data_IF_539821623273
#
_entry.id   IF_539821623273
#
_cell.length_a   1.000
_cell.length_b   1.000
_cell.length_c   1.000
_cell.angle_alpha   90.00
_cell.angle_beta   90.00
_cell.angle_gamma   90.00
#
_symmetry.space_group_name_H-M   'P 1'
#
loop_
_entity.id
_entity.type
_entity.pdbx_description
1 polymer ?
#
# COMPACT_ATOMS: atom_id res chain seq x y z
N UNK A 1 15.15 -15.18 -8.27
CA UNK A 1 13.76 -16.20 -8.22
C UNK A 1 12.53 -15.23 -8.58
N UNK A 2 12.88 -14.04 -8.11
CA UNK A 2 11.58 -12.84 -7.65
C UNK A 2 11.25 -12.83 -9.54
N UNK A 3 11.78 -13.06 -10.20
CA UNK A 3 11.92 -12.74 -11.66
C UNK A 3 10.99 -13.85 -11.90
N UNK A 4 10.81 -15.21 -11.91
CA UNK A 4 10.15 -16.35 -12.01
C UNK A 4 7.94 -15.92 -11.50
N UNK A 5 8.43 -14.94 -10.78
CA UNK A 5 6.65 -14.31 -10.07
C UNK A 5 6.25 -13.56 -11.02
N UNK A 6 7.12 -12.71 -12.16
CA UNK A 6 6.30 -12.00 -13.25
C UNK A 6 5.84 -12.43 -14.04
N UNK A 7 4.36 -12.48 -14.53
CA UNK A 7 3.27 -13.07 -15.31
C UNK A 7 2.81 -14.11 -14.61
N UNK A 8 3.53 -15.03 -13.40
CA UNK A 8 2.55 -16.14 -13.20
C UNK A 8 1.27 -15.61 -12.21
N UNK A 9 -0.02 -16.12 -12.06
CA UNK A 9 -0.91 -16.14 -11.36
C UNK A 9 -0.43 -15.62 -9.57
N UNK A 10 -1.04 -14.75 -9.58
CA UNK A 10 -0.58 -14.16 -7.65
C UNK A 10 -1.12 -15.09 -6.65
N UNK A 11 -0.43 -15.81 -5.71
CA UNK A 11 -0.92 -16.52 -4.79
C UNK A 11 -1.68 -16.18 -3.18
N UNK A 12 -1.97 -16.76 -2.79
CA UNK A 12 -2.35 -16.07 -1.37
C UNK A 12 -1.88 -15.51 -0.55
N UNK A 13 -2.20 -14.41 0.52
CA UNK A 13 -1.50 -13.98 1.05
C UNK A 13 -0.38 -14.31 1.86
N UNK A 14 -0.69 -15.00 2.30
CA UNK A 14 0.08 -16.04 3.32
C UNK A 14 1.42 -17.03 2.25
N UNK A 15 1.39 -17.43 1.45
CA UNK A 15 2.45 -17.82 0.37
C UNK A 15 3.15 -16.74 0.01
N UNK A 16 2.79 -15.39 0.11
CA UNK A 16 3.44 -14.20 -1.17
C UNK A 16 4.54 -14.37 0.45
N UNK A 17 3.44 -13.89 1.70
CA UNK A 17 4.21 -13.64 3.10
C UNK A 17 5.60 -14.45 2.93
N UNK A 18 5.40 -15.70 2.91
CA UNK A 18 6.63 -16.68 3.21
C UNK A 18 7.50 -16.69 2.18
N UNK A 19 6.80 -16.38 1.13
CA UNK A 19 7.98 -16.09 -0.46
C UNK A 19 8.67 -14.77 0.04
N UNK A 20 8.53 -13.80 0.33
CA UNK A 20 8.50 -12.44 0.91
C UNK A 20 9.67 -12.32 2.17
N UNK A 21 9.39 -12.97 3.43
CA UNK A 21 10.01 -13.41 4.66
C UNK A 21 11.39 -12.96 4.75
N UNK A 22 12.11 -12.81 3.32
CA UNK A 22 13.80 -12.77 3.38
C UNK A 22 13.98 -11.19 3.55
N UNK A 23 12.85 -10.06 3.16
CA UNK A 23 12.48 -8.82 2.22
C UNK A 23 11.98 -8.29 3.52
N UNK A 24 12.60 -6.94 4.33
CA UNK A 24 11.86 -6.39 5.12
C UNK A 24 11.32 -5.59 4.65
N UNK A 25 11.15 -5.12 3.29
CA UNK A 25 10.35 -4.19 2.22
C UNK A 25 10.05 -4.91 1.29
N UNK A 26 8.55 -5.32 1.34
CA UNK A 26 8.45 -5.51 -0.15
C UNK A 26 6.97 -5.14 -0.32
N UNK A 27 6.59 -5.04 -1.83
CA UNK A 27 5.51 -5.31 -2.17
C UNK A 27 5.35 -5.95 -4.12
N UNK A 28 4.11 -6.44 -3.95
CA UNK A 28 3.46 -7.28 -4.87
C UNK A 28 2.49 -6.85 -5.51
N UNK A 29 1.88 -6.42 -6.64
CA UNK A 29 1.29 -5.58 -8.05
C UNK A 29 0.89 -6.38 -9.14
N UNK A 30 -0.45 -6.41 -9.21
CA UNK A 30 -0.95 -7.14 -10.19
C UNK A 30 -2.10 -6.87 -10.73
N UNK A 31 -2.24 -7.15 -12.24
CA UNK A 31 -3.15 -6.69 -13.47
C UNK A 31 -4.88 -7.27 -12.78
N UNK A 32 -5.86 -6.89 -13.56
CA UNK A 32 -7.32 -7.10 -13.60
C UNK A 32 -7.34 -8.71 -13.41
N UNK A 33 -6.73 -9.68 -13.91
CA UNK A 33 -6.06 -11.11 -13.92
C UNK A 33 -5.62 -11.82 -13.28
N UNK A 34 -5.72 -10.87 -11.93
CA UNK A 34 -4.69 -11.50 -10.76
C UNK A 34 -3.41 -12.29 -10.81
N UNK A 35 -2.79 -11.56 -12.12
CA UNK A 35 -1.34 -11.66 -12.55
C UNK A 35 -0.30 -10.88 -11.95
N UNK A 36 0.55 -11.67 -11.76
CA UNK A 36 2.14 -10.74 -10.89
C UNK A 36 2.41 -10.20 -12.75
N UNK A 37 2.25 -8.62 -12.33
CA UNK A 37 2.89 -7.57 -13.13
C UNK A 37 3.96 -7.32 -12.67
N UNK A 38 4.13 -6.80 -11.38
CA UNK A 38 5.15 -6.15 -10.51
C UNK A 38 5.82 -6.63 -9.45
N UNK A 39 7.17 -7.03 -8.91
CA UNK A 39 7.89 -7.47 -7.84
C UNK A 39 8.53 -6.22 -7.04
N UNK A 40 8.73 -5.30 -6.22
CA UNK A 40 9.29 -4.35 -5.28
C UNK A 40 9.63 -5.07 -4.29
N UNK A 41 11.27 -5.08 -4.07
CA UNK A 41 11.99 -5.44 -2.77
C UNK A 41 13.28 -4.27 -2.93
N UNK A 42 13.13 -4.05 -0.93
CA UNK A 42 14.27 -2.95 -0.82
C UNK A 42 14.45 -3.54 0.86
N UNK A 43 15.81 -3.36 1.31
CA UNK A 43 16.37 -3.55 2.68
C UNK A 43 16.41 -2.08 3.18
N UNK A 44 16.10 -0.94 2.34
CA UNK A 44 15.79 0.22 2.57
C UNK A 44 14.68 0.67 3.52
N UNK A 45 14.23 1.28 4.73
CA UNK A 45 12.99 2.16 5.24
C UNK A 45 12.49 2.54 4.30
N UNK A 46 13.38 3.62 3.81
CA UNK A 46 12.75 5.13 3.45
C UNK A 46 11.88 4.94 2.26
N UNK A 47 10.92 5.70 2.69
CA UNK A 47 9.78 5.48 1.56
C UNK A 47 9.47 6.89 0.32
N UNK A 48 10.13 7.80 0.66
CA UNK A 48 10.47 9.20 -0.23
C UNK A 48 11.85 8.40 -0.86
N UNK A 49 12.15 7.53 -1.23
CA UNK A 49 13.38 7.09 -2.22
C UNK A 49 12.80 6.77 -3.35
N UNK A 50 13.68 6.38 -4.38
CA UNK A 50 13.27 6.10 -5.67
C UNK A 50 13.08 4.78 -5.74
N UNK A 51 13.91 4.07 -4.76
CA UNK A 51 14.30 2.87 -3.82
C UNK A 51 12.81 2.00 -3.37
N UNK A 52 12.42 3.05 -2.83
CA UNK A 52 11.09 2.50 -2.23
C UNK A 52 10.30 1.41 -2.83
N UNK A 53 9.34 0.83 -2.05
CA UNK A 53 8.50 -0.15 -2.29
C UNK A 53 7.21 0.32 -2.77
N UNK A 54 6.65 1.43 -3.02
CA UNK A 54 5.43 2.07 -3.04
C UNK A 54 5.34 2.59 -4.61
N UNK A 55 4.65 2.61 -4.82
CA UNK A 55 4.76 2.85 -6.57
C UNK A 55 3.74 3.96 -6.83
N UNK A 56 3.72 5.45 -7.74
CA UNK A 56 2.83 6.11 -7.81
C UNK A 56 1.54 5.45 -8.33
N UNK A 57 0.72 6.00 -7.16
CA UNK A 57 -0.64 5.79 -7.64
C UNK A 57 -1.21 5.67 -9.12
N UNK A 58 -0.53 6.78 -9.83
CA UNK A 58 -1.23 6.18 -11.10
C UNK A 58 -0.85 4.96 -11.77
N UNK A 59 0.08 4.10 -11.48
CA UNK A 59 0.36 2.86 -11.83
C UNK A 59 -0.50 2.00 -11.17
N UNK A 60 -1.06 2.50 -10.02
CA UNK A 60 -2.41 1.66 -9.55
C UNK A 60 -3.88 1.93 -10.10
N UNK A 61 -3.98 2.70 -10.92
CA UNK A 61 -4.91 3.02 -11.97
C UNK A 61 -5.09 1.32 -13.28
N UNK A 62 -3.92 1.05 -13.23
CA UNK A 62 -4.05 -0.89 -14.13
C UNK A 62 -3.56 -1.41 -13.55
N UNK A 63 -2.97 -1.27 -11.75
CA UNK A 63 -2.34 -2.80 -10.84
C UNK A 63 -3.36 -2.48 -9.75
N UNK A 64 -3.14 -3.69 -9.11
CA UNK A 64 -3.67 -3.22 -7.97
C UNK A 64 -2.89 -3.77 -7.19
N UNK A 65 -2.44 -3.39 -5.98
CA UNK A 65 -1.56 -3.58 -4.29
C UNK A 65 -2.09 -5.12 -4.10
N UNK A 66 -1.52 -6.14 -4.23
CA UNK A 66 -2.34 -7.01 -3.21
C UNK A 66 -1.55 -7.90 -2.44
N UNK A 67 -0.05 -7.04 -2.09
CA UNK A 67 0.70 -7.46 -1.18
C UNK A 67 1.55 -7.01 -1.05
N UNK A 68 2.00 -6.09 0.48
CA UNK A 68 2.79 -5.41 1.05
C UNK A 68 3.32 -5.50 2.21
N UNK A 69 4.38 -5.29 2.67
CA UNK A 69 5.11 -5.46 4.00
C UNK A 69 5.93 -4.69 4.06
N UNK A 70 6.59 -3.30 5.51
CA UNK A 70 7.09 -2.20 5.65
C UNK A 70 7.76 -2.94 6.93
N UNK A 71 8.83 -2.67 7.02
CA UNK A 71 9.63 -3.14 8.67
C UNK A 71 9.09 -2.28 9.65
N UNK A 72 9.25 -0.36 8.87
CA UNK A 72 8.43 0.56 9.81
C UNK A 72 7.48 1.64 10.04
N UNK A 73 6.57 0.76 8.75
CA UNK A 73 5.41 1.53 8.78
C UNK A 73 4.43 0.49 8.22
N UNK A 74 2.63 1.11 8.52
CA UNK A 74 1.91 0.74 7.32
C UNK A 74 1.76 1.63 6.72
N UNK A 75 1.95 1.03 5.23
CA UNK A 75 1.33 1.99 4.07
C UNK A 75 0.42 1.53 2.94
N UNK A 76 -1.01 2.56 2.78
CA UNK A 76 -1.98 2.23 1.92
C UNK A 76 -2.08 3.22 0.67
N UNK A 77 -2.65 3.14 -0.34
CA UNK A 77 -3.10 4.02 -1.28
C UNK A 77 -4.31 4.31 -1.29
N UNK A 78 -4.84 5.79 -1.01
CA UNK A 78 -6.16 6.36 -1.49
C UNK A 78 -6.25 7.23 -2.37
N UNK A 79 -7.54 7.28 -3.31
CA UNK A 79 -8.31 7.61 -4.16
C UNK A 79 -8.95 9.06 -4.20
N UNK A 80 -9.34 8.82 -2.81
CA UNK A 80 -10.33 9.96 -2.20
C UNK A 80 -9.16 10.79 -1.82
N UNK A 81 -9.19 12.42 -1.69
CA UNK A 81 -8.55 13.17 -1.48
C UNK A 81 -9.46 13.37 -0.46
N UNK A 82 -10.07 13.61 0.17
CA UNK A 82 -10.88 13.86 1.23
C UNK A 82 -10.60 13.35 2.71
N UNK A 83 -10.17 11.87 1.95
CA UNK A 83 -9.31 10.49 2.81
C UNK A 83 -8.37 11.04 3.05
N UNK A 84 -7.24 11.36 2.51
CA UNK A 84 -5.81 11.93 2.57
C UNK A 84 -5.57 13.02 3.32
N UNK A 85 -6.51 14.05 3.08
CA UNK A 85 -6.74 15.43 3.91
C UNK A 85 -7.00 15.16 5.55
N UNK A 86 -8.06 14.25 5.55
CA UNK A 86 -8.46 14.27 6.96
C UNK A 86 -7.63 12.86 7.74
N UNK A 87 -6.75 12.31 7.25
CA UNK A 87 -5.71 11.56 7.92
C UNK A 87 -4.69 12.22 8.22
N UNK A 88 -4.02 12.84 7.57
CA UNK A 88 -2.82 13.62 7.14
C UNK A 88 -3.24 14.83 8.36
N UNK A 89 -3.97 15.17 8.92
CA UNK A 89 -4.27 15.93 10.23
C UNK A 89 -4.34 15.08 11.31
N UNK A 90 -4.29 13.81 11.49
CA UNK A 90 -3.83 13.14 12.30
C UNK A 90 -2.48 13.26 12.78
N UNK A 91 -2.19 13.24 14.70
CA UNK A 91 -1.18 12.65 14.71
C UNK A 91 -0.37 12.23 14.25
N UNK A 92 0.87 11.25 13.71
CA UNK A 92 1.68 10.45 13.67
C UNK A 92 1.14 9.73 12.40
N UNK A 93 0.79 10.37 10.91
CA UNK A 93 -0.01 10.47 10.18
C UNK A 93 0.36 10.59 8.85
N UNK A 94 1.30 10.73 7.86
CA UNK A 94 1.84 11.24 6.95
C UNK A 94 1.43 10.93 5.51
N UNK A 95 1.16 11.76 4.63
CA UNK A 95 0.69 11.27 2.87
C UNK A 95 1.70 11.53 2.23
N UNK A 96 2.12 10.85 0.98
CA UNK A 96 2.78 11.43 -0.47
C UNK A 96 1.53 11.41 -1.03
N UNK A 97 1.07 12.42 -1.71
CA UNK A 97 0.22 13.27 -2.39
C UNK A 97 0.61 13.13 -4.00
N UNK A 98 -0.07 13.05 -5.14
CA UNK A 98 0.25 12.73 -5.90
C UNK A 98 -0.43 13.44 -7.28
N UNK A 99 -0.41 14.65 -7.53
CA UNK A 99 -0.88 16.02 -8.76
C UNK A 99 -0.39 15.63 -9.74
N UNK A 100 -1.47 15.83 -10.44
CA UNK A 100 -1.00 16.04 -12.63
C UNK A 100 -1.92 17.68 -12.46
N UNK A 101 -0.87 18.58 -12.81
CA UNK A 101 -1.37 19.58 -12.95
C UNK A 101 -2.43 19.97 -11.51
N UNK A 102 -3.12 20.83 -11.66
CA UNK A 102 -3.98 20.70 -10.38
C UNK A 102 -5.41 19.74 -10.09
N UNK A 103 -4.51 18.86 -10.78
CA UNK A 103 -5.86 17.63 -10.87
C UNK A 103 -4.97 16.36 -9.53
N UNK A 104 -5.77 15.98 -8.39
CA UNK A 104 -5.64 14.89 -7.66
C UNK A 104 -5.68 13.95 -8.25
N UNK A 105 -4.44 12.56 -8.14
CA UNK A 105 -4.28 11.50 -8.68
C UNK A 105 -4.40 10.34 -7.73
N UNK A 106 -4.60 10.79 -6.56
CA UNK A 106 -3.89 9.73 -5.30
C UNK A 106 -3.00 9.57 -4.44
N UNK A 107 -3.02 8.99 -3.67
CA UNK A 107 -1.37 9.53 -2.83
C UNK A 107 -1.43 7.64 -1.54
N UNK A 108 -0.55 7.55 -1.17
CA UNK A 108 -0.33 7.05 -0.36
C UNK A 108 -0.59 7.36 0.88
N UNK A 109 -1.40 6.74 2.08
CA UNK A 109 -1.16 7.23 3.52
C UNK A 109 0.07 6.61 4.19
N UNK A 110 0.43 6.58 5.23
CA UNK A 110 1.47 5.64 6.14
C UNK A 110 1.82 6.42 7.75
N UNK A 111 1.70 5.82 8.40
CA UNK A 111 2.21 5.76 10.37
C UNK A 111 3.30 5.07 10.15
N UNK A 112 3.97 5.29 11.39
CA UNK A 112 4.88 4.51 12.27
C UNK A 112 4.19 3.32 12.97
N UNK A 113 5.11 2.19 12.62
CA UNK A 113 4.15 0.92 12.95
C UNK A 113 4.87 -0.31 12.67
N UNK A 114 5.86 -0.94 13.73
CA UNK A 114 6.52 -2.25 13.70
C UNK A 114 6.24 -3.44 13.35
N UNK A 115 6.52 -4.32 12.70
CA UNK A 115 6.37 -6.02 12.31
C UNK A 115 4.58 -6.04 12.15
N UNK A 116 3.77 -4.71 11.71
CA UNK A 116 2.40 -4.14 11.73
C UNK A 116 1.93 -4.79 10.55
N UNK A 117 1.84 -6.07 9.95
CA UNK A 117 1.35 -6.80 8.92
C UNK A 117 0.26 -7.34 8.74
N UNK A 118 -0.44 -6.90 9.90
CA UNK A 118 -1.93 -7.43 9.77
C UNK A 118 -2.91 -6.03 9.97
N UNK A 119 -1.92 -5.38 10.30
CA UNK A 119 -2.95 -3.75 9.87
C UNK A 119 -2.54 -3.39 8.90
N UNK A 120 -1.50 -3.57 8.36
CA UNK A 120 -0.97 -3.48 7.01
C UNK A 120 -2.07 -4.28 5.97
N UNK A 121 -2.28 -5.00 6.08
CA UNK A 121 -3.60 -6.25 5.17
C UNK A 121 -4.27 -5.63 5.65
N UNK A 122 -5.16 -5.26 6.66
CA UNK A 122 -6.25 -4.50 7.03
C UNK A 122 -6.47 -3.78 6.23
N UNK A 123 -5.62 -2.78 6.21
CA UNK A 123 -6.15 -1.31 5.37
C UNK A 123 -6.26 -1.76 4.06
N UNK A 124 -5.68 -2.61 3.19
CA UNK A 124 -6.14 -2.91 1.93
C UNK A 124 -6.89 -3.46 1.90
N UNK A 125 -7.84 -4.15 2.81
CA UNK A 125 -9.17 -4.74 2.99
C UNK A 125 -9.87 -3.81 2.88
N UNK A 126 -9.97 -2.84 3.33
CA UNK A 126 -10.96 -1.70 3.57
C UNK A 126 -11.52 -1.56 2.35
N UNK A 127 -13.16 -1.67 2.24
CA UNK A 127 -13.95 -1.59 0.97
C UNK A 127 -13.91 -0.24 0.25
N UNK A 128 -13.42 0.25 -0.81
CA UNK A 128 -13.42 1.62 -1.65
C UNK A 128 -14.63 2.18 -2.32
N UNK A 129 -15.71 0.92 -1.77
CA UNK A 129 -17.04 1.71 -1.98
C UNK A 129 -17.70 2.51 -1.01
N UNK A 130 -17.05 2.12 0.28
CA UNK A 130 -17.42 2.76 1.76
C UNK A 130 -17.64 4.70 1.53
N UNK A 131 -18.98 5.33 2.10
CA UNK A 131 -18.73 6.54 2.37
C UNK A 131 -17.73 6.71 2.84
N UNK A 132 -17.11 8.22 2.20
CA UNK A 132 -15.90 9.14 2.52
C UNK A 132 -15.62 8.81 4.24
N UNK A 133 -16.59 9.28 4.96
CA UNK A 133 -16.57 8.85 6.59
C UNK A 133 -16.65 7.67 7.08
N UNK A 134 -17.10 6.87 6.67
CA UNK A 134 -17.34 5.88 6.79
C UNK A 134 -15.63 4.97 6.83
N UNK A 135 -15.03 5.23 5.31
CA UNK A 135 -13.63 4.49 5.04
C UNK A 135 -12.59 5.07 6.45
N UNK A 136 -13.04 7.04 6.04
CA UNK A 136 -11.69 7.03 7.49
C UNK A 136 -12.06 6.43 8.45
N UNK A 137 -13.52 6.15 9.12
CA UNK A 137 -13.63 5.64 10.25
C UNK A 137 -12.95 4.52 10.40
N UNK A 138 -12.68 4.00 9.67
CA UNK A 138 -12.51 2.78 9.55
C UNK A 138 -10.82 2.22 9.19
N UNK A 139 -10.28 3.46 8.50
CA UNK A 139 -8.25 3.35 9.26
C UNK A 139 -8.16 3.78 9.84
N UNK A 140 -8.99 4.86 10.95
CA UNK A 140 -8.48 4.90 12.60
C UNK A 140 -8.72 3.82 13.35
N UNK A 141 -9.71 3.13 13.34
CA UNK A 141 -9.87 1.67 13.77
C UNK A 141 -8.53 1.41 13.88
N UNK A 142 -8.47 0.50 11.98
CA UNK A 142 -7.68 -0.12 12.12
C UNK A 142 -5.86 0.50 12.92
N UNK A 143 -5.47 1.80 13.11
CA UNK A 143 -4.57 2.85 13.44
C UNK A 143 -4.60 2.14 14.77
N UNK A 144 -5.68 2.28 15.76
CA UNK A 144 -5.79 2.32 17.34
C UNK A 144 -5.59 1.20 17.74
N UNK A 145 -6.24 -0.15 16.78
CA UNK A 145 -6.13 -1.32 17.37
C UNK A 145 -4.32 -1.91 17.83
#
# INVERSE_FOLDING_TARGET
>A
MLSLLIGSPCPAWEDIKDIMQDYPNAAVYIDGNDTIQLVKVTDVDEFYVTTSVLVSPRYLKTTKLKYIKLSKYVAFPSFDEKVIKKLKELKSWHAIEYYEGDTFIGGWLLYDCRDCERKQKMHLEVNVDLPTDEMIKRHIQIHDM
#
